data_IF_861787190376
#
_entry.id   IF_861787190376
#
_cell.length_a   1.000
_cell.length_b   1.000
_cell.length_c   1.000
_cell.angle_alpha   90.00
_cell.angle_beta   90.00
_cell.angle_gamma   90.00
#
_symmetry.space_group_name_H-M   'P 1'
#
loop_
_entity.id
_entity.type
_entity.pdbx_description
1 polymer ?
#
# COMPACT_ATOMS: atom_id res chain seq x y z
N UNK A 1 52.40 24.91 -12.33
CA UNK A 1 51.04 25.78 -12.06
C UNK A 1 49.96 25.08 -13.01
N UNK A 2 49.37 24.40 -12.45
CA UNK A 2 47.94 23.61 -13.67
C UNK A 2 46.58 23.90 -13.19
N UNK A 3 46.20 24.67 -13.62
CA UNK A 3 44.75 25.15 -13.84
C UNK A 3 43.52 24.09 -13.54
N UNK A 4 42.98 23.77 -12.91
CA UNK A 4 41.80 22.56 -12.61
C UNK A 4 40.57 23.24 -13.32
N UNK A 5 39.77 22.18 -14.29
CA UNK A 5 38.77 22.30 -15.11
C UNK A 5 37.33 22.71 -13.99
N UNK A 6 37.00 23.79 -13.83
CA UNK A 6 35.72 24.16 -12.85
C UNK A 6 35.13 22.94 -13.70
N UNK A 7 34.35 22.09 -13.24
CA UNK A 7 32.55 21.74 -13.59
C UNK A 7 31.52 22.32 -13.64
N UNK A 8 31.29 22.45 -15.11
CA UNK A 8 30.27 23.25 -15.41
C UNK A 8 29.02 22.26 -15.09
N UNK A 9 28.61 22.62 -13.45
CA UNK A 9 26.89 21.58 -13.52
C UNK A 9 26.35 22.19 -14.73
N UNK A 10 25.57 21.19 -15.39
CA UNK A 10 24.19 21.72 -16.49
C UNK A 10 23.52 21.90 -15.67
N UNK A 11 22.85 23.23 -15.42
CA UNK A 11 21.26 23.45 -14.91
C UNK A 11 20.50 23.01 -15.73
N UNK A 12 19.63 21.91 -15.49
CA UNK A 12 18.71 21.59 -15.98
C UNK A 12 17.86 22.98 -16.03
N UNK A 13 17.03 23.09 -17.31
CA UNK A 13 16.08 24.53 -17.28
C UNK A 13 15.06 23.85 -16.14
N UNK A 14 14.51 24.51 -15.99
CA UNK A 14 13.24 24.21 -15.20
C UNK A 14 12.09 23.67 -16.28
N UNK A 15 11.64 22.19 -16.08
CA UNK A 15 10.95 21.45 -17.12
C UNK A 15 9.41 21.99 -17.28
N UNK A 16 8.99 23.28 -16.88
CA UNK A 16 7.91 23.97 -17.20
C UNK A 16 8.15 24.08 -18.71
N UNK A 17 7.92 23.44 -19.94
CA UNK A 17 7.84 23.65 -21.07
C UNK A 17 6.86 23.38 -21.56
N UNK A 18 5.64 24.45 -22.28
CA UNK A 18 4.31 24.54 -23.10
C UNK A 18 3.34 23.77 -22.44
N UNK A 19 2.84 24.25 -21.29
CA UNK A 19 1.82 23.64 -21.32
C UNK A 19 0.77 24.83 -20.19
N UNK A 20 1.42 26.32 -20.21
CA UNK A 20 0.81 27.44 -20.61
C UNK A 20 -0.52 27.49 -21.03
N UNK A 21 -1.55 27.17 -20.79
CA UNK A 21 -3.18 27.91 -20.84
C UNK A 21 -4.40 27.33 -22.11
N UNK A 22 -4.29 25.85 -21.94
CA UNK A 22 -5.76 25.81 -22.44
C UNK A 22 -6.76 25.60 -21.19
N UNK A 23 -7.24 26.49 -20.99
CA UNK A 23 -8.53 25.88 -20.21
C UNK A 23 -10.05 25.24 -20.98
N UNK A 24 -10.02 23.90 -20.43
CA UNK A 24 -11.33 23.55 -21.57
C UNK A 24 -12.85 24.74 -21.41
N UNK A 25 -13.87 24.65 -22.00
CA UNK A 25 -15.10 25.54 -22.03
C UNK A 25 -15.32 25.63 -20.53
N UNK A 26 -14.95 25.18 -19.52
CA UNK A 26 -15.36 25.34 -18.61
C UNK A 26 -14.38 25.45 -17.19
N UNK A 27 -12.96 26.20 -18.22
CA UNK A 27 -11.87 26.97 -17.08
C UNK A 27 -11.36 26.05 -16.36
N UNK A 28 -10.87 24.29 -16.90
CA UNK A 28 -10.32 23.80 -16.32
C UNK A 28 -9.16 23.22 -17.05
N UNK A 29 -8.23 23.12 -16.58
CA UNK A 29 -6.54 22.76 -16.90
C UNK A 29 -6.94 21.71 -17.95
N UNK A 30 -6.59 21.98 -19.44
CA UNK A 30 -6.71 20.52 -20.27
C UNK A 30 -5.94 19.76 -19.96
N UNK A 31 -6.71 18.35 -20.41
CA UNK A 31 -6.06 17.15 -19.78
C UNK A 31 -4.93 16.92 -21.41
N UNK A 32 -4.15 16.18 -21.25
CA UNK A 32 -3.11 15.97 -22.01
C UNK A 32 -3.51 14.58 -22.38
N UNK A 33 -3.16 13.54 -23.94
CA UNK A 33 -2.71 12.48 -24.53
C UNK A 33 -1.55 12.23 -23.84
N UNK A 34 -1.33 10.40 -23.63
CA UNK A 34 -0.48 9.98 -23.56
C UNK A 34 0.92 10.76 -24.24
N UNK A 35 0.79 10.29 -26.14
CA UNK A 35 1.75 11.05 -26.64
C UNK A 35 2.60 12.33 -26.55
N UNK A 36 1.58 13.51 -26.05
CA UNK A 36 1.68 14.85 -25.22
C UNK A 36 2.77 14.86 -24.04
N UNK A 37 2.98 13.62 -23.61
CA UNK A 37 3.39 13.16 -21.65
C UNK A 37 5.31 13.47 -22.39
N UNK A 38 5.83 14.27 -21.35
CA UNK A 38 7.17 13.80 -21.26
C UNK A 38 7.51 12.75 -21.63
N UNK A 39 8.49 12.31 -22.14
CA UNK A 39 9.44 11.29 -22.55
C UNK A 39 9.67 10.19 -21.41
N UNK A 40 9.98 10.71 -20.73
CA UNK A 40 10.33 9.60 -18.98
C UNK A 40 8.88 9.25 -18.75
N UNK A 41 8.19 9.75 -18.25
CA UNK A 41 6.65 9.42 -17.91
C UNK A 41 6.08 8.76 -18.85
N UNK A 42 6.25 8.58 -19.92
CA UNK A 42 5.35 8.01 -21.38
C UNK A 42 6.78 6.22 -21.07
N UNK A 43 7.77 5.99 -20.60
CA UNK A 43 8.90 5.30 -20.33
C UNK A 43 8.59 4.25 -19.24
N UNK A 44 8.33 5.60 -18.21
CA UNK A 44 7.65 4.63 -16.95
C UNK A 44 6.12 4.47 -16.64
N UNK A 45 5.10 4.88 -17.55
CA UNK A 45 3.69 4.28 -17.18
C UNK A 45 3.65 3.34 -18.42
N UNK A 46 1.97 3.17 -18.19
CA UNK A 46 0.54 2.44 -18.77
C UNK A 46 0.76 2.70 -20.56
N UNK A 47 1.29 2.85 -21.67
CA UNK A 47 0.81 2.92 -22.60
C UNK A 47 -0.52 2.37 -23.43
N UNK A 48 -1.52 2.02 -22.83
CA UNK A 48 -2.19 1.39 -22.90
C UNK A 48 -3.67 2.52 -22.32
N UNK A 49 -3.36 3.20 -21.42
CA UNK A 49 -3.99 4.68 -20.79
C UNK A 49 -3.67 5.76 -21.85
N UNK A 50 -4.88 6.15 -22.90
CA UNK A 50 -4.17 7.11 -24.18
C UNK A 50 -4.65 8.45 -23.32
N UNK A 51 -5.66 8.97 -22.78
CA UNK A 51 -5.87 9.75 -22.35
C UNK A 51 -6.37 10.11 -20.92
N UNK A 52 -6.41 11.70 -20.81
CA UNK A 52 -6.64 12.20 -19.12
C UNK A 52 -5.62 12.45 -18.12
N UNK A 53 -4.28 12.13 -19.00
CA UNK A 53 -3.14 12.95 -18.14
C UNK A 53 -3.51 14.68 -17.84
N UNK A 54 -3.11 14.68 -16.68
CA UNK A 54 -2.51 16.19 -15.94
C UNK A 54 -0.93 16.51 -16.33
N UNK A 55 -1.26 17.94 -17.13
CA UNK A 55 -0.06 18.68 -17.38
C UNK A 55 1.61 18.07 -16.10
N UNK A 56 2.29 18.47 -16.22
CA UNK A 56 3.70 18.50 -15.49
C UNK A 56 3.70 19.93 -15.18
N UNK A 57 3.05 19.87 -13.33
CA UNK A 57 2.52 21.54 -13.06
C UNK A 57 3.58 21.95 -11.98
N UNK A 58 4.68 21.59 -11.88
CA UNK A 58 5.87 21.95 -10.92
C UNK A 58 5.19 22.00 -9.54
N UNK A 59 3.80 21.87 -9.05
CA UNK A 59 3.05 22.79 -7.88
C UNK A 59 2.26 21.50 -7.44
N UNK A 60 2.67 21.28 -6.16
CA UNK A 60 1.32 20.30 -5.55
C UNK A 60 0.12 21.37 -5.12
N UNK A 61 0.58 22.58 -5.18
CA UNK A 61 -1.12 22.90 -5.14
C UNK A 61 -1.96 23.04 -5.91
N UNK A 62 -1.65 23.03 -7.77
CA UNK A 62 -2.16 22.32 -8.64
C UNK A 62 -2.70 20.86 -8.74
N UNK A 63 -1.86 20.40 -8.82
CA UNK A 63 -1.93 18.94 -8.04
C UNK A 63 -3.31 18.48 -6.83
N UNK A 64 -3.43 19.48 -5.95
CA UNK A 64 -4.37 18.99 -4.87
C UNK A 64 -5.48 19.40 -5.59
N UNK A 65 -5.32 20.94 -6.42
CA UNK A 65 -6.13 21.49 -7.27
C UNK A 65 -7.03 20.69 -8.00
N UNK A 66 -6.41 19.30 -9.01
CA UNK A 66 -6.58 18.61 -9.85
C UNK A 66 -8.04 17.59 -9.14
N UNK A 67 -8.08 17.43 -7.70
CA UNK A 67 -9.69 16.91 -7.12
C UNK A 67 -10.78 16.93 -7.42
N UNK A 68 -10.56 18.49 -8.04
CA UNK A 68 -12.15 18.76 -8.61
C UNK A 68 -12.63 18.61 -9.72
N UNK A 69 -11.84 17.77 -10.52
CA UNK A 69 -12.43 17.23 -12.00
C UNK A 69 -11.74 16.02 -11.88
N UNK A 70 -12.56 15.83 -13.05
CA UNK A 70 -12.11 14.29 -13.52
C UNK A 70 -11.08 13.99 -14.21
N UNK A 71 -9.60 12.84 -14.37
CA UNK A 71 -8.41 12.54 -14.72
C UNK A 71 -8.76 11.10 -15.01
N UNK A 72 -7.86 10.82 -15.36
CA UNK A 72 -7.39 9.53 -15.72
C UNK A 72 -6.22 8.55 -14.09
N UNK A 73 -6.08 9.96 -13.25
CA UNK A 73 -5.94 9.21 -11.75
C UNK A 73 -6.77 9.27 -10.57
N UNK A 74 -7.76 9.85 -11.12
CA UNK A 74 -8.90 10.22 -9.97
C UNK A 74 -9.50 8.59 -9.33
N UNK A 75 -9.88 7.56 -10.21
CA UNK A 75 -10.22 6.54 -9.45
C UNK A 75 -8.85 6.06 -8.25
N UNK A 76 -8.06 6.20 -8.71
CA UNK A 76 -6.37 5.53 -8.45
C UNK A 76 -6.70 7.09 -7.10
N UNK A 77 -6.46 7.91 -7.11
CA UNK A 77 -6.73 8.68 -5.74
C UNK A 77 -7.38 8.57 -4.78
N UNK A 78 -8.81 8.03 -5.02
CA UNK A 78 -10.35 8.24 -4.49
C UNK A 78 -10.11 6.36 -3.72
N UNK A 79 -9.86 5.73 -4.41
CA UNK A 79 -9.98 3.89 -4.07
C UNK A 79 -8.95 3.74 -2.85
N UNK A 80 -7.76 4.87 -2.24
CA UNK A 80 -7.33 4.71 -1.46
C UNK A 80 -7.36 5.81 -0.53
N UNK A 81 -7.63 6.79 -0.73
CA UNK A 81 -7.72 8.04 -0.38
C UNK A 81 -9.36 8.31 0.75
N UNK A 82 -10.47 7.72 0.52
CA UNK A 82 -11.64 7.34 1.18
C UNK A 82 -10.85 5.89 2.37
N UNK A 83 -10.60 4.64 2.08
CA UNK A 83 -10.05 3.67 2.96
C UNK A 83 -9.18 4.65 3.47
N UNK A 84 -8.18 5.60 3.54
CA UNK A 84 -6.77 5.56 4.21
C UNK A 84 -7.53 6.40 5.21
N UNK A 85 -8.84 7.43 5.14
CA UNK A 85 -9.71 7.85 6.31
C UNK A 85 -10.73 7.10 6.74
N UNK A 86 -11.37 6.03 6.14
CA UNK A 86 -12.21 5.34 6.94
C UNK A 86 -11.27 4.14 7.98
N UNK A 87 -10.18 3.90 7.36
CA UNK A 87 -9.35 3.29 8.74
C UNK A 87 -9.02 4.31 9.68
N UNK A 88 -8.13 5.10 9.50
CA UNK A 88 -8.11 6.10 10.48
C UNK A 88 -8.89 6.37 11.50
N UNK A 89 -10.22 6.59 11.21
CA UNK A 89 -11.55 6.84 11.89
C UNK A 89 -12.28 5.51 12.09
N UNK A 90 -11.28 4.29 11.64
CA UNK A 90 -12.47 3.16 12.14
C UNK A 90 -11.71 2.57 13.45
N UNK A 91 -9.91 2.84 13.41
CA UNK A 91 -9.16 2.66 14.97
C UNK A 91 -10.00 2.90 15.97
N UNK A 92 -10.54 4.41 15.86
CA UNK A 92 -10.89 4.72 16.88
C UNK A 92 -12.37 4.61 17.24
N UNK A 93 -13.47 3.84 16.22
CA UNK A 93 -14.60 2.59 16.52
C UNK A 93 -13.97 1.22 17.15
N UNK A 94 -13.03 0.84 16.68
CA UNK A 94 -12.50 -0.64 16.91
C UNK A 94 -12.10 -0.54 18.69
N UNK A 95 -11.48 0.41 18.62
CA UNK A 95 -11.24 0.16 19.81
C UNK A 95 -11.67 0.56 21.12
N UNK A 96 -12.77 1.44 20.62
CA UNK A 96 -14.18 1.40 21.45
C UNK A 96 -15.13 0.71 21.52
N UNK A 97 -15.38 -0.20 20.12
CA UNK A 97 -16.27 -1.32 20.46
C UNK A 97 -15.72 -2.27 21.17
N UNK A 98 -14.09 -2.51 20.93
CA UNK A 98 -13.70 -3.64 21.96
C UNK A 98 -13.96 -3.18 23.41
N UNK A 99 -12.85 -2.45 23.75
CA UNK A 99 -13.18 -1.87 25.40
C UNK A 99 -14.70 -1.91 25.33
N UNK A 100 -15.85 -1.52 24.81
CA UNK A 100 -17.41 -1.87 24.70
C UNK A 100 -17.85 -2.85 25.44
N UNK A 101 -17.48 -3.85 23.98
CA UNK A 101 -17.79 -5.59 24.23
C UNK A 101 -17.07 -6.02 25.05
N UNK A 102 -15.68 -5.88 25.25
CA UNK A 102 -14.76 -7.14 26.26
C UNK A 102 -14.36 -6.64 27.69
N UNK A 103 -14.95 -7.09 28.15
CA UNK A 103 -14.86 -6.67 30.29
C UNK A 103 -12.98 -6.76 30.79
N UNK A 104 -12.39 -8.25 29.96
CA UNK A 104 -10.98 -8.44 30.62
C UNK A 104 -10.38 -7.85 29.14
N UNK A 105 -10.18 -6.84 28.14
CA UNK A 105 -9.40 -6.51 27.46
C UNK A 105 -8.01 -6.07 27.99
N UNK A 106 -6.77 -6.48 27.47
CA UNK A 106 -5.32 -6.16 27.56
C UNK A 106 -4.80 -5.48 26.86
N UNK A 107 -4.02 -4.57 27.08
CA UNK A 107 -3.35 -3.27 26.17
C UNK A 107 -2.53 -3.96 25.20
N UNK A 108 -2.40 -5.29 24.77
CA UNK A 108 -1.83 -5.85 23.76
C UNK A 108 -2.81 -6.30 22.46
N UNK A 109 -4.11 -6.24 23.27
CA UNK A 109 -5.25 -6.34 22.17
C UNK A 109 -5.36 -4.92 21.36
N UNK A 110 -5.35 -4.16 22.48
CA UNK A 110 -5.47 -3.05 21.55
C UNK A 110 -4.45 -2.28 20.62
N UNK A 111 -2.99 -2.68 21.52
CA UNK A 111 -1.71 -2.61 20.41
C UNK A 111 -1.96 -2.90 19.29
N UNK A 112 -2.15 -4.54 19.31
CA UNK A 112 -2.03 -5.45 17.67
C UNK A 112 -3.48 -4.71 16.63
N UNK A 113 -4.69 -4.43 17.13
CA UNK A 113 -5.48 -3.96 16.13
C UNK A 113 -4.90 -2.62 15.49
N UNK A 114 -4.35 -1.71 16.60
CA UNK A 114 -4.00 -0.08 16.29
C UNK A 114 -3.20 -0.12 15.27
N UNK A 115 -2.04 -1.34 15.19
CA UNK A 115 -1.20 -1.31 14.61
C UNK A 115 -1.47 -2.03 13.26
N UNK A 116 -2.13 -2.94 13.12
CA UNK A 116 -2.91 -3.09 11.73
C UNK A 116 -3.86 -2.02 10.98
N UNK A 117 -4.34 -1.51 12.26
CA UNK A 117 -5.58 0.36 11.50
C UNK A 117 -4.67 1.43 11.14
N UNK A 118 -3.29 1.50 12.09
CA UNK A 118 -3.01 2.72 11.21
C UNK A 118 -1.71 2.48 10.11
N UNK A 119 -1.23 1.13 10.21
CA UNK A 119 -0.12 0.63 8.94
C UNK A 119 -1.11 0.61 7.54
N UNK A 120 -2.19 -0.07 7.96
CA UNK A 120 -3.08 0.09 6.25
C UNK A 120 -3.57 1.46 5.81
N UNK A 121 -3.90 2.85 7.03
CA UNK A 121 -3.90 4.04 7.22
C UNK A 121 -2.80 4.63 5.90
N UNK A 122 -1.78 4.37 6.72
CA UNK A 122 -0.33 4.77 6.36
C UNK A 122 -0.31 4.56 5.17
N UNK A 123 -0.45 3.18 4.61
CA UNK A 123 -0.27 2.52 2.93
C UNK A 123 -1.17 3.25 2.21
N UNK A 124 -2.50 3.13 2.61
CA UNK A 124 -3.20 3.85 1.52
C UNK A 124 -3.53 5.48 1.89
N UNK A 125 -2.62 5.58 2.83
CA UNK A 125 -2.56 7.86 2.50
C UNK A 125 -1.32 7.93 1.68
N UNK A 126 -0.57 7.22 1.60
CA UNK A 126 0.75 7.18 0.83
C UNK A 126 0.75 6.80 -0.43
N UNK A 127 0.08 5.70 -0.99
CA UNK A 127 -1.01 5.43 -2.39
C UNK A 127 -1.37 6.62 -3.18
N UNK A 128 -2.53 7.45 -2.08
CA UNK A 128 -3.46 8.18 -2.32
C UNK A 128 -2.44 9.93 -2.81
N UNK A 129 -1.50 10.06 -1.64
CA UNK A 129 -0.57 11.34 -2.08
C UNK A 129 0.45 11.19 -3.35
N UNK A 130 0.86 9.74 -3.43
CA UNK A 130 1.54 9.47 -5.05
C UNK A 130 0.87 10.06 -5.85
N UNK A 131 -0.32 9.18 -6.22
CA UNK A 131 -1.24 9.63 -7.42
C UNK A 131 -1.99 10.63 -7.74
N UNK A 132 -1.57 11.82 -6.27
CA UNK A 132 -2.05 12.95 -6.32
C UNK A 132 -0.88 13.97 -6.68
N UNK A 133 0.10 13.54 -6.64
CA UNK A 133 1.56 13.81 -6.77
C UNK A 133 2.21 14.28 -8.08
N UNK A 134 2.04 12.66 -8.61
CA UNK A 134 2.91 12.28 -10.10
C UNK A 134 2.38 13.26 -11.04
N UNK A 135 2.17 14.05 -10.80
CA UNK A 135 2.23 15.44 -12.46
C UNK A 135 2.83 16.72 -11.26
N UNK A 136 3.51 16.23 -10.25
CA UNK A 136 4.39 17.45 -9.93
C UNK A 136 5.34 17.93 -10.50
N UNK A 137 6.91 16.43 -10.41
CA UNK A 137 8.30 17.04 -11.15
C UNK A 137 8.44 15.57 -11.50
N UNK A 138 9.42 15.29 -12.05
CA UNK A 138 10.38 13.89 -12.09
C UNK A 138 10.62 13.37 -10.79
N UNK A 139 11.17 14.57 -9.79
CA UNK A 139 12.10 13.69 -8.65
C UNK A 139 10.95 14.04 -7.56
N UNK A 140 9.50 14.39 -7.80
CA UNK A 140 8.78 14.28 -6.70
C UNK A 140 8.05 13.34 -6.99
N UNK A 141 7.58 13.12 -8.40
CA UNK A 141 6.68 11.65 -8.48
C UNK A 141 7.73 10.37 -8.17
N UNK A 142 8.95 10.59 -8.21
CA UNK A 142 9.90 9.04 -8.21
C UNK A 142 9.91 9.01 -6.75
N UNK A 143 10.14 10.16 -5.91
CA UNK A 143 10.22 10.29 -4.35
C UNK A 143 9.06 9.66 -3.53
N UNK A 144 7.66 9.83 -4.30
CA UNK A 144 6.25 9.70 -4.04
C UNK A 144 6.14 8.03 -4.30
N UNK A 145 6.23 7.77 -5.16
CA UNK A 145 6.49 6.73 -5.71
C UNK A 145 7.09 5.28 -5.14
N UNK A 146 8.16 5.93 -4.06
CA UNK A 146 8.98 4.76 -3.15
C UNK A 146 8.53 5.25 -2.04
N UNK A 147 7.47 6.27 -1.59
CA UNK A 147 6.69 6.35 -0.47
C UNK A 147 5.36 5.52 -0.46
N UNK A 148 4.88 5.39 -2.12
CA UNK A 148 3.62 4.11 -1.62
C UNK A 148 4.39 2.33 -1.89
N UNK A 149 5.37 2.37 -2.70
CA UNK A 149 5.76 0.44 -2.11
C UNK A 149 6.26 0.81 -0.51
N UNK A 150 6.81 1.52 0.11
CA UNK A 150 6.99 1.90 1.74
C UNK A 150 6.11 1.16 2.55
N UNK A 151 4.82 2.02 2.13
CA UNK A 151 3.32 1.74 2.52
C UNK A 151 3.09 0.40 2.20
N UNK A 152 3.34 -0.18 1.48
CA UNK A 152 2.73 -1.79 1.01
C UNK A 152 3.61 -2.95 2.41
N UNK A 153 4.91 -2.20 1.82
CA UNK A 153 5.83 -2.86 2.57
C UNK A 153 5.30 -2.50 5.07
N UNK A 154 4.92 -1.11 4.63
CA UNK A 154 5.03 -1.19 5.98
C UNK A 154 3.21 -1.93 7.06
N UNK A 155 1.91 -2.28 5.88
CA UNK A 155 1.09 -2.92 6.08
C UNK A 155 1.22 -3.80 6.15
N UNK A 156 1.70 -4.98 5.47
CA UNK A 156 2.60 -6.05 5.34
C UNK A 156 2.57 -6.49 6.49
N UNK A 157 3.93 -5.52 7.43
CA UNK A 157 4.15 -6.01 8.92
C UNK A 157 3.18 -5.89 9.80
N UNK A 158 2.48 -4.97 9.38
CA UNK A 158 1.42 -4.50 10.23
C UNK A 158 0.48 -5.77 10.51
N UNK A 159 0.26 -6.31 9.16
CA UNK A 159 -1.01 -7.68 9.11
C UNK A 159 -0.57 -8.58 9.42
N UNK A 160 0.88 -9.06 9.41
CA UNK A 160 1.39 -10.38 10.06
C UNK A 160 1.51 -9.93 11.53
N UNK A 161 1.24 -8.68 12.40
CA UNK A 161 1.74 -8.62 13.56
C UNK A 161 0.20 -9.23 14.19
N UNK A 162 -0.86 -8.31 13.63
CA UNK A 162 -2.01 -8.80 13.90
C UNK A 162 -2.78 -10.51 13.77
N UNK A 163 -2.13 -10.75 12.59
CA UNK A 163 -2.30 -12.36 12.32
C UNK A 163 -1.33 -13.06 13.73
N UNK A 164 -0.21 -13.16 13.63
CA UNK A 164 0.51 -13.51 14.85
C UNK A 164 -0.20 -13.46 16.01
N UNK A 165 -0.13 -12.28 16.43
CA UNK A 165 -0.91 -12.03 17.71
C UNK A 165 -2.45 -13.19 17.79
N UNK A 166 -3.03 -13.35 16.71
CA UNK A 166 -4.57 -14.03 16.79
C UNK A 166 -4.70 -15.57 16.88
N UNK A 167 -3.55 -15.95 15.86
CA UNK A 167 -2.95 -17.05 15.61
C UNK A 167 -2.25 -17.63 17.17
N UNK A 168 -1.03 -17.03 17.77
CA UNK A 168 -0.68 -17.54 18.90
C UNK A 168 -0.67 -16.76 20.41
N UNK A 169 -2.89 -16.35 20.36
CA UNK A 169 -3.35 -15.72 21.50
C UNK A 169 -2.86 -16.03 23.10
N UNK A 170 -2.38 -17.69 22.95
CA UNK A 170 -2.29 -18.26 24.30
C UNK A 170 -0.53 -18.09 24.41
N UNK A 171 -0.22 -18.24 23.12
CA UNK A 171 1.51 -18.80 23.12
C UNK A 171 2.63 -17.73 23.00
N UNK A 172 2.57 -16.58 24.28
CA UNK A 172 3.24 -15.47 24.17
C UNK A 172 5.03 -16.02 23.81
N UNK A 173 5.26 -16.89 24.10
CA UNK A 173 6.47 -17.02 23.59
C UNK A 173 6.82 -17.15 21.90
N UNK A 174 6.17 -17.85 21.10
CA UNK A 174 5.94 -17.91 19.81
C UNK A 174 5.28 -16.55 19.39
N UNK A 175 4.64 -16.15 19.65
CA UNK A 175 4.17 -14.73 19.67
C UNK A 175 5.56 -14.06 19.35
N UNK A 176 6.16 -13.75 20.49
CA UNK A 176 7.44 -12.20 20.63
C UNK A 176 8.40 -13.42 19.79
N UNK A 177 8.57 -14.24 19.00
CA UNK A 177 9.74 -15.02 18.53
C UNK A 177 9.28 -14.38 16.76
N UNK A 178 8.00 -14.45 16.60
CA UNK A 178 7.59 -14.22 15.29
C UNK A 178 7.68 -12.79 15.00
N UNK A 179 6.90 -11.70 15.92
CA UNK A 179 6.89 -10.05 15.90
C UNK A 179 8.33 -9.64 15.94
N UNK A 180 9.19 -10.34 16.50
CA UNK A 180 11.13 -10.19 16.16
C UNK A 180 11.76 -10.26 15.19
N UNK A 181 11.19 -11.61 14.30
CA UNK A 181 11.51 -12.10 12.98
C UNK A 181 10.64 -11.19 12.24
N UNK A 182 9.55 -10.48 12.19
CA UNK A 182 9.05 -9.45 11.50
C UNK A 182 9.53 -7.98 11.50
N UNK A 183 9.64 -7.90 12.91
CA UNK A 183 10.17 -6.35 13.01
C UNK A 183 11.23 -6.56 12.55
N UNK A 184 12.90 -7.62 12.05
CA UNK A 184 13.95 -7.46 11.62
C UNK A 184 13.95 -7.37 10.09
N UNK A 185 12.78 -8.21 9.56
CA UNK A 185 12.84 -8.18 7.46
C UNK A 185 12.03 -6.63 7.90
N UNK A 186 11.29 -6.14 8.16
CA UNK A 186 10.16 -4.98 8.05
C UNK A 186 11.34 -3.74 8.41
N UNK A 187 12.53 -3.86 9.04
CA UNK A 187 13.41 -2.63 9.63
C UNK A 187 14.39 -3.15 8.40
N UNK A 188 14.72 -4.10 7.61
CA UNK A 188 15.64 -4.14 6.37
C UNK A 188 14.69 -3.60 5.41
N UNK A 189 13.70 -3.85 4.91
CA UNK A 189 12.63 -3.16 3.92
C UNK A 189 12.59 -1.92 3.99
N UNK A 190 12.63 -1.36 5.09
CA UNK A 190 12.29 0.15 5.36
C UNK A 190 13.81 0.09 5.22
N UNK A 191 14.99 0.18 5.84
CA UNK A 191 15.96 0.82 5.59
C UNK A 191 16.62 0.20 3.65
N UNK A 192 16.42 -0.54 3.15
CA UNK A 192 16.58 -0.95 1.83
C UNK A 192 16.02 0.35 0.77
N UNK A 193 14.77 0.46 1.09
CA UNK A 193 13.96 1.25 0.73
C UNK A 193 14.52 2.74 0.48
N UNK A 194 14.44 3.27 1.67
CA UNK A 194 14.69 4.72 2.20
C UNK A 194 16.20 5.35 1.83
N UNK A 195 17.35 4.17 2.63
CA UNK A 195 18.42 4.83 2.66
C UNK A 195 19.39 5.47 1.19
N UNK A 196 19.73 6.60 0.80
CA UNK A 196 20.02 7.19 0.01
C UNK A 196 20.89 6.30 -0.95
N UNK A 197 22.30 5.52 -0.18
CA UNK A 197 22.93 4.57 -0.80
C UNK A 197 22.52 3.39 -1.21
N UNK A 198 21.39 3.07 -0.72
CA UNK A 198 20.68 1.87 -1.50
C UNK A 198 20.05 1.84 -2.82
N UNK A 199 19.96 3.76 -3.01
CA UNK A 199 18.49 3.56 -4.52
C UNK A 199 19.32 3.41 -5.81
N UNK A 200 20.87 2.92 -5.79
CA UNK A 200 21.40 3.02 -6.55
C UNK A 200 20.78 1.49 -7.70
N UNK A 201 21.04 1.42 -8.95
CA UNK A 201 20.36 -0.08 -10.14
C UNK A 201 21.07 -1.11 -9.06
N UNK A 202 22.41 -0.61 -8.95
CA UNK A 202 23.08 -2.32 -7.90
C UNK A 202 22.39 -2.58 -7.06
N UNK A 203 21.49 -1.99 -5.73
CA UNK A 203 21.02 -2.69 -4.56
C UNK A 203 19.29 -3.15 -5.07
N UNK A 204 19.27 -2.84 -6.58
CA UNK A 204 17.69 -3.11 -7.10
C UNK A 204 17.21 -4.27 -6.56
N UNK A 205 17.92 -5.50 -6.84
CA UNK A 205 17.63 -7.13 -6.26
C UNK A 205 17.78 -6.93 -5.12
N UNK A 206 18.42 -6.64 -4.03
CA UNK A 206 18.36 -6.49 -2.72
C UNK A 206 17.42 -5.74 -2.12
N UNK A 207 16.99 -4.48 -2.70
CA UNK A 207 15.47 -4.26 -1.98
C UNK A 207 14.16 -5.11 -2.63
N UNK A 208 14.67 -5.41 -3.47
CA UNK A 208 13.07 -6.51 -4.07
C UNK A 208 12.96 -7.62 -2.81
N UNK A 209 14.45 -8.22 -2.73
CA UNK A 209 14.40 -9.26 -1.84
C UNK A 209 14.04 -9.71 -0.32
N UNK A 210 14.26 -8.09 0.09
CA UNK A 210 13.86 -7.44 0.91
C UNK A 210 12.38 -7.60 1.30
N UNK A 211 11.82 -6.97 0.16
CA UNK A 211 10.45 -6.87 0.44
C UNK A 211 9.42 -8.27 -0.15
N UNK A 212 9.98 -9.11 -0.75
CA UNK A 212 9.49 -10.31 -0.83
C UNK A 212 9.72 -11.51 0.26
N UNK A 213 11.17 -11.26 1.02
CA UNK A 213 10.98 -11.82 2.64
C UNK A 213 10.27 -11.78 3.45
N UNK A 214 10.23 -9.98 3.66
CA UNK A 214 9.47 -9.53 4.39
C UNK A 214 7.56 -10.21 4.41
N UNK A 215 7.20 -10.00 2.87
CA UNK A 215 6.15 -10.71 2.29
C UNK A 215 5.77 -12.41 2.88
N UNK A 216 6.73 -13.13 1.99
CA UNK A 216 7.59 -14.27 2.67
C UNK A 216 7.04 -14.89 3.94
N UNK A 217 7.46 -13.76 4.82
CA UNK A 217 7.73 -14.04 6.60
C UNK A 217 6.29 -14.34 7.14
N UNK A 218 5.38 -14.28 6.31
CA UNK A 218 4.29 -14.45 6.88
C UNK A 218 3.67 -16.44 6.61
N UNK A 219 4.40 -17.23 5.88
CA UNK A 219 4.36 -18.78 6.24
C UNK A 219 4.72 -18.99 7.07
N UNK A 220 5.85 -18.80 7.44
CA UNK A 220 6.20 -19.55 9.07
C UNK A 220 5.39 -19.52 9.82
N UNK A 221 5.22 -18.26 10.61
CA UNK A 221 3.99 -18.37 11.50
C UNK A 221 2.77 -19.10 11.16
N UNK A 222 2.45 -19.18 9.74
CA UNK A 222 1.28 -19.92 9.40
C UNK A 222 1.07 -21.27 9.29
N UNK A 223 2.20 -21.92 8.93
CA UNK A 223 2.75 -23.21 8.94
C UNK A 223 2.68 -23.78 10.21
N UNK A 224 2.79 -22.80 11.21
CA UNK A 224 3.20 -23.27 12.82
C UNK A 224 2.11 -23.07 13.43
N UNK A 225 1.53 -22.29 13.35
CA UNK A 225 -0.14 -22.23 14.00
C UNK A 225 -0.98 -23.67 13.42
N UNK A 226 -0.72 -24.18 11.92
CA UNK A 226 -1.36 -25.13 11.62
C UNK A 226 -1.20 -26.56 11.91
N UNK A 227 0.49 -26.39 12.36
CA UNK A 227 0.47 -27.70 12.95
C UNK A 227 0.57 -27.97 14.24
N UNK A 228 0.74 -27.12 15.50
CA UNK A 228 0.08 -26.85 16.64
C UNK A 228 -1.13 -26.99 16.61
N UNK A 229 -2.23 -25.92 16.43
CA UNK A 229 -3.50 -26.29 16.48
C UNK A 229 -4.20 -26.79 15.76
N UNK A 230 -3.68 -27.47 14.21
CA UNK A 230 -4.63 -28.07 13.84
C UNK A 230 -5.83 -27.11 12.89
N UNK A 231 -6.64 -27.70 11.78
CA UNK A 231 -7.08 -27.07 10.72
C UNK A 231 -8.43 -26.29 11.43
N UNK A 232 -9.06 -27.37 12.77
CA UNK A 232 -10.45 -27.71 13.17
C UNK A 232 -10.45 -25.97 13.52
N UNK A 233 -9.27 -25.99 14.76
CA UNK A 233 -9.38 -24.77 15.71
C UNK A 233 -8.91 -23.59 14.89
N UNK A 234 -8.00 -23.67 13.99
CA UNK A 234 -8.30 -22.62 12.67
C UNK A 234 -9.26 -21.96 12.28
N UNK A 235 -10.12 -23.34 12.08
CA UNK A 235 -11.24 -23.13 10.96
C UNK A 235 -12.45 -21.93 11.81
N UNK A 236 -12.07 -22.80 13.51
CA UNK A 236 -13.22 -21.56 13.95
C UNK A 236 -12.64 -20.53 14.66
N UNK A 237 -11.42 -19.72 14.36
CA UNK A 237 -11.16 -18.21 14.34
C UNK A 237 -11.48 -17.96 12.72
N UNK A 238 -12.20 -18.24 12.21
CA UNK A 238 -12.58 -17.68 11.12
C UNK A 238 -11.28 -18.28 9.53
N UNK A 239 -10.15 -19.20 9.86
CA UNK A 239 -9.39 -18.70 9.23
C UNK A 239 -9.20 -19.34 7.79
N UNK A 240 -10.08 -20.25 7.20
CA UNK A 240 -10.04 -21.02 5.82
C UNK A 240 -10.32 -19.80 5.09
N UNK A 241 -11.75 -19.43 5.47
CA UNK A 241 -12.72 -18.70 4.50
C UNK A 241 -12.09 -16.74 4.36
N UNK A 242 -11.83 -16.64 5.08
CA UNK A 242 -10.89 -15.15 5.00
C UNK A 242 -9.69 -14.95 4.56
N UNK A 243 -8.67 -16.07 4.81
CA UNK A 243 -7.86 -16.51 3.76
C UNK A 243 -7.73 -16.93 2.46
N UNK A 244 -8.21 -17.84 2.03
CA UNK A 244 -8.91 -18.02 0.62
C UNK A 244 -9.74 -16.69 0.03
N UNK A 245 -10.67 -16.14 0.77
CA UNK A 245 -11.08 -14.68 -0.02
C UNK A 245 -10.08 -13.67 -0.34
N UNK A 246 -8.82 -13.75 1.42
CA UNK A 246 -7.65 -12.42 1.14
C UNK A 246 -7.18 -12.92 0.10
N UNK A 247 -6.47 -13.89 0.03
CA UNK A 247 -5.73 -14.71 -1.63
C UNK A 247 -6.34 -14.44 -2.28
N UNK A 248 -7.57 -14.70 -3.27
CA UNK A 248 -8.31 -14.52 -3.93
C UNK A 248 -8.23 -13.11 -4.40
N UNK A 249 -8.70 -11.84 -3.57
CA UNK A 249 -8.22 -10.52 -3.70
C UNK A 249 -6.99 -9.95 -4.00
N UNK A 250 -5.79 -10.28 -3.64
CA UNK A 250 -4.48 -10.39 -3.44
C UNK A 250 -3.54 -11.12 -4.67
N UNK A 251 -4.57 -12.26 -5.51
CA UNK A 251 -3.97 -12.87 -6.81
C UNK A 251 -4.69 -12.18 -7.39
N UNK A 252 -6.21 -11.93 -7.63
CA UNK A 252 -6.75 -11.32 -9.11
C UNK A 252 -6.07 -10.32 -8.62
N UNK A 253 -6.33 -9.40 -7.92
CA UNK A 253 -5.37 -7.70 -8.47
C UNK A 253 -4.23 -7.90 -9.12
N UNK A 254 -3.35 -8.70 -8.33
CA UNK A 254 -1.94 -8.78 -8.69
C UNK A 254 -1.89 -9.02 -10.44
N UNK A 255 -2.75 -10.30 -10.86
CA UNK A 255 -2.79 -10.61 -11.95
C UNK A 255 -3.62 -9.92 -12.94
N UNK A 256 -4.62 -8.74 -12.56
CA UNK A 256 -5.25 -7.88 -13.43
C UNK A 256 -3.93 -6.83 -13.55
N UNK A 257 -3.35 -6.10 -12.58
CA UNK A 257 -2.13 -5.02 -13.01
C UNK A 257 -1.25 -5.58 -13.55
N UNK A 258 -0.28 -6.99 -13.52
CA UNK A 258 0.40 -7.46 -14.35
C UNK A 258 -0.14 -7.61 -15.86
N UNK A 259 -1.28 -7.88 -16.05
CA UNK A 259 -1.78 -8.10 -17.17
C UNK A 259 -2.33 -7.07 -17.82
N UNK A 260 -2.37 -5.80 -17.27
CA UNK A 260 -3.09 -4.89 -17.46
C UNK A 260 -4.22 -5.15 -18.14
N UNK A 261 -5.01 -5.25 -17.51
CA UNK A 261 -6.64 -6.23 -18.04
C UNK A 261 -7.18 -5.29 -17.27
N UNK A 262 -7.89 -4.63 -17.76
CA UNK A 262 -8.63 -4.82 -19.15
C UNK A 262 -8.32 -3.61 -20.08
N UNK A 263 -7.66 -2.95 -20.01
CA UNK A 263 -6.65 -1.61 -20.75
C UNK A 263 -6.13 -2.12 -22.21
N UNK A 264 -5.13 -2.80 -21.90
CA UNK A 264 -4.18 -4.19 -23.07
C UNK A 264 -5.08 -4.37 -24.02
N UNK A 265 -6.80 -5.22 -23.37
CA UNK A 265 -7.60 -5.55 -24.74
C UNK A 265 -8.33 -4.05 -25.27
N UNK A 266 -8.70 -3.04 -24.52
CA UNK A 266 -9.57 -2.21 -25.19
C UNK A 266 -8.64 -0.50 -24.51
N UNK A 267 -7.35 -0.21 -25.55
CA UNK A 267 -6.95 0.90 -24.94
C UNK A 267 -8.00 2.01 -25.18
N UNK A 268 -7.97 2.92 -24.43
CA UNK A 268 -8.42 4.16 -24.61
C UNK A 268 -9.79 3.64 -23.66
N UNK A 269 -10.64 3.22 -23.59
CA UNK A 269 -11.81 2.97 -23.00
C UNK A 269 -11.70 3.10 -21.57
N UNK A 270 -10.75 2.24 -20.86
CA UNK A 270 -10.44 2.01 -19.58
C UNK A 270 -9.17 3.21 -18.91
N UNK A 271 -8.95 4.47 -19.42
CA UNK A 271 -8.51 5.20 -19.14
C UNK A 271 -8.30 6.16 -17.67
N UNK A 272 -9.59 5.50 -17.09
CA UNK A 272 -10.70 6.25 -16.16
C UNK A 272 -9.93 5.30 -14.71
N UNK A 273 -10.29 4.14 -15.03
CA UNK A 273 -10.67 3.35 -14.27
C UNK A 273 -10.02 1.44 -14.86
N UNK A 274 -8.86 1.72 -14.66
CA UNK A 274 -7.57 0.78 -15.34
C UNK A 274 -7.40 -0.60 -14.57
N UNK A 275 -6.55 -1.39 -14.58
CA UNK A 275 -6.43 -2.66 -14.33
C UNK A 275 -5.63 -2.42 -12.73
N UNK A 276 -4.97 -0.93 -12.30
CA UNK A 276 -4.63 -0.31 -11.53
C UNK A 276 -5.60 -0.08 -10.48
N UNK A 277 -6.57 0.58 -11.04
CA UNK A 277 -7.68 1.08 -10.19
C UNK A 277 -8.61 0.21 -9.17
N UNK A 278 -8.48 -1.13 -9.90
CA UNK A 278 -8.64 -2.70 -10.04
C UNK A 278 -8.15 -2.71 -8.70
N UNK A 279 -6.52 -3.26 -8.94
CA UNK A 279 -6.23 -3.43 -7.78
C UNK A 279 -5.83 -3.38 -6.55
N UNK A 280 -5.86 -1.06 -6.54
CA UNK A 280 -6.48 -0.60 -5.64
C UNK A 280 -7.29 -1.39 -4.62
N UNK A 281 -8.67 -1.63 -5.11
CA UNK A 281 -10.07 -1.77 -4.94
C UNK A 281 -9.88 -3.24 -4.26
N UNK A 282 -9.05 -3.89 -4.92
CA UNK A 282 -9.00 -5.74 -4.37
C UNK A 282 -8.18 -5.65 -3.19
N UNK A 283 -6.63 -5.06 -2.76
CA UNK A 283 -6.02 -4.74 -2.05
C UNK A 283 -6.83 -4.43 -0.68
N UNK A 284 -7.80 -3.33 -1.10
CA UNK A 284 -8.69 -2.27 0.02
C UNK A 284 -9.90 -3.54 0.85
N UNK A 285 -10.33 -4.27 -0.70
CA UNK A 285 -10.95 -5.88 -0.04
C UNK A 285 -10.67 -6.92 0.70
N UNK A 286 -8.98 -6.77 0.37
CA UNK A 286 -8.74 -8.01 0.94
C UNK A 286 -8.49 -7.50 2.60
N UNK A 287 -7.88 -6.38 2.72
CA UNK A 287 -7.59 -5.65 3.96
C UNK A 287 -9.33 -5.57 5.02
N UNK A 288 -10.21 -5.30 4.24
CA UNK A 288 -11.28 -5.40 5.09
C UNK A 288 -12.14 -6.81 5.69
N UNK A 289 -11.84 -7.80 4.39
CA UNK A 289 -12.03 -9.23 4.85
C UNK A 289 -11.01 -9.66 5.41
N UNK A 290 -9.82 -9.34 6.21
CA UNK A 290 -8.77 -9.65 6.92
C UNK A 290 -9.58 -8.97 8.30
N UNK A 291 -9.62 -8.11 8.39
CA UNK A 291 -10.15 -7.56 9.64
C UNK A 291 -11.48 -7.97 10.26
N UNK A 292 -12.32 -8.58 9.42
CA UNK A 292 -13.33 -9.20 9.80
C UNK A 292 -13.36 -10.54 10.38
N UNK A 293 -12.34 -11.19 9.86
CA UNK A 293 -11.41 -12.38 9.84
C UNK A 293 -11.15 -12.09 11.52
N UNK A 294 -9.96 -11.45 11.56
CA UNK A 294 -9.39 -10.82 13.15
C UNK A 294 -10.36 -10.60 14.16
N UNK A 295 -11.67 -10.06 13.68
CA UNK A 295 -12.61 -9.59 14.96
C UNK A 295 -13.36 -10.89 15.11
N UNK A 296 -14.08 -11.64 14.64
CA UNK A 296 -14.43 -13.31 14.68
C UNK A 296 -13.48 -14.09 15.44
N UNK A 297 -12.32 -14.36 14.66
CA UNK A 297 -11.17 -15.02 15.54
C UNK A 297 -10.90 -14.92 17.25
N UNK A 298 -10.40 -13.54 17.23
CA UNK A 298 -10.89 -12.61 18.47
C UNK A 298 -12.14 -13.46 19.65
N UNK A 299 -13.21 -13.15 19.02
CA UNK A 299 -14.66 -13.23 19.33
C UNK A 299 -14.24 -14.51 20.08
N UNK A 300 -13.90 -15.50 19.13
CA UNK A 300 -13.89 -17.03 19.28
C UNK A 300 -13.10 -16.94 20.65
N UNK A 301 -11.59 -16.33 20.02
CA UNK A 301 -10.30 -16.48 21.35
C UNK A 301 -10.77 -16.34 22.41
N UNK A 302 -11.56 -15.08 22.82
CA UNK A 302 -11.60 -14.19 24.26
C UNK A 302 -12.96 -15.21 24.88
N UNK A 303 -13.66 -15.83 24.03
CA UNK A 303 -15.02 -16.29 24.39
C UNK A 303 -14.83 -18.00 25.15
N UNK A 304 -13.93 -18.95 24.50
CA UNK A 304 -13.69 -20.21 24.00
C UNK A 304 -12.29 -20.67 24.90
N UNK A 305 -11.27 -19.58 24.76
CA UNK A 305 -10.38 -19.76 25.00
C UNK A 305 -9.14 -19.61 26.27
N UNK A 306 -8.82 -20.60 27.19
CA UNK A 306 -8.16 -20.34 28.94
C UNK A 306 -6.63 -20.29 28.43
N UNK A 307 -6.32 -19.09 28.52
CA UNK A 307 -4.37 -19.26 28.39
C UNK A 307 -3.92 -19.80 30.14
N UNK A 308 -2.77 -20.70 29.98
CA UNK A 308 -2.41 -21.29 30.69
C UNK A 308 -1.99 -20.06 31.31
N UNK A 309 -1.28 -19.48 32.80
CA UNK A 309 -0.82 -18.63 32.93
C UNK A 309 0.85 -19.23 33.49
N UNK A 310 1.47 -19.26 32.46
CA UNK A 310 3.09 -19.50 32.19
C UNK A 310 3.50 -18.34 32.67
#
# INVERSE_FOLDING_TARGET
MASTPRLRVSTKEPEAHKGQGMEDDAGRPALLSFDEMPEWFQHDNNRWILHGYRPISGSARASFRSWRYLHNETVNIYSHLIPAVVFLFGEWYILRYLAGKYSRITSTDFIAFSFFMLTASICYAFSAVYHTLMNHSYDVDHFCHRLDMLGIGIFIVGDIVLGVYIIFWCETTLRNIYWSMVGVFGALTIITNIHPKFQSHKYRSMRTAAFVATGASVLAPLIHGLDVFGLDLMNKKAFTYTMVAKIGCLLSGTALYAMRFPESWWPGKFDMCSSHSFMHILVVSAAVIQMIGYLEAFEYAYSNLTCSTS
#
